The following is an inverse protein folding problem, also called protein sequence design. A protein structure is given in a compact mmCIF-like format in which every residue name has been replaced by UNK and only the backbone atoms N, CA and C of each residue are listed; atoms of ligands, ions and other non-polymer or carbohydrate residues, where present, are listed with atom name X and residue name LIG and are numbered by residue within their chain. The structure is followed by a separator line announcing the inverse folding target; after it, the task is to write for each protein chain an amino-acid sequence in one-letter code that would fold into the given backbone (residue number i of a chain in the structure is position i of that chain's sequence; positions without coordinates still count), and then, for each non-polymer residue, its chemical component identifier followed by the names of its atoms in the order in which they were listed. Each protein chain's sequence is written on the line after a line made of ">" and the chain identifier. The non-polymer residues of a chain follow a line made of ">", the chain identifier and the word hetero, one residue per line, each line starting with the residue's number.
data_IF_051953028709
#
_entry.id   IF_051953028709
#
_cell.length_a   1.000
_cell.length_b   1.000
_cell.length_c   1.000
_cell.angle_alpha   90.00
_cell.angle_beta   90.00
_cell.angle_gamma   90.00
#
_symmetry.space_group_name_H-M   'P 1'
#
loop_
_entity.id
_entity.type
_entity.pdbx_description
1 polymer ?
#
# COMPACT_ATOMS: atom_id res chain seq x y z
N UNK A 1 -8.52 -23.23 -8.94
CA UNK A 1 -9.11 -22.47 -8.28
C UNK A 1 -10.19 -23.41 -7.59
N UNK A 2 -10.50 -23.32 -6.35
CA UNK A 2 -11.64 -24.07 -5.82
C UNK A 2 -12.35 -22.61 -5.08
N UNK A 3 -13.58 -23.12 -4.76
CA UNK A 3 -15.01 -22.23 -4.12
C UNK A 3 -14.91 -21.37 -5.32
N UNK A 4 -15.19 -21.63 -6.77
CA UNK A 4 -15.87 -21.46 -7.87
C UNK A 4 -16.12 -22.29 -8.94
N UNK A 5 -17.34 -22.34 -9.28
CA UNK A 5 -18.24 -23.00 -10.26
C UNK A 5 -19.13 -22.06 -11.08
N UNK A 6 -18.23 -22.45 -12.61
CA UNK A 6 -19.30 -21.98 -13.15
C UNK A 6 -19.14 -19.90 -13.51
N UNK A 7 -17.85 -19.64 -12.84
CA UNK A 7 -17.38 -18.47 -12.95
C UNK A 7 -18.33 -17.62 -11.65
N UNK A 8 -18.82 -18.46 -10.41
CA UNK A 8 -19.90 -18.10 -9.16
C UNK A 8 -18.89 -18.37 -8.35
N UNK A 9 -18.81 -17.54 -7.09
CA UNK A 9 -18.63 -18.21 -5.82
C UNK A 9 -19.69 -19.32 -5.64
N UNK A 10 -19.26 -20.02 -4.68
CA UNK A 10 -20.06 -21.28 -3.98
C UNK A 10 -20.67 -21.31 -2.39
N UNK A 11 -19.94 -19.98 -1.98
CA UNK A 11 -20.27 -19.78 -0.61
C UNK A 11 -19.00 -20.20 0.48
N UNK A 12 -17.99 -21.15 -0.56
CA UNK A 12 -17.13 -22.07 0.77
C UNK A 12 -15.85 -20.65 0.22
N UNK A 13 -14.38 -21.35 0.97
CA UNK A 13 -13.37 -20.17 0.90
C UNK A 13 -12.61 -20.85 -0.40
N UNK A 14 -12.08 -19.23 -1.25
CA UNK A 14 -11.73 -19.59 -2.54
C UNK A 14 -10.67 -19.98 -2.19
N UNK A 15 -9.27 -20.99 -2.95
CA UNK A 15 -8.34 -21.59 -2.73
C UNK A 15 -7.80 -21.40 -4.13
N UNK A 16 -6.45 -20.74 -4.47
CA UNK A 16 -5.75 -20.74 -5.36
C UNK A 16 -3.88 -20.79 -5.39
N UNK A 17 -3.67 -21.49 -6.67
CA UNK A 17 -2.19 -21.44 -6.73
C UNK A 17 -1.54 -20.89 -7.18
N UNK A 18 -0.75 -19.73 -7.35
CA UNK A 18 0.59 -19.19 -7.92
C UNK A 18 2.08 -19.99 -8.26
N UNK A 19 2.20 -20.48 -9.69
CA UNK A 19 3.39 -21.37 -9.53
C UNK A 19 4.47 -20.54 -9.83
N UNK A 20 5.71 -20.73 -9.06
CA UNK A 20 7.04 -19.85 -9.33
C UNK A 20 7.33 -20.33 -10.95
N UNK A 21 7.31 -20.02 -11.93
CA UNK A 21 8.07 -20.97 -13.13
C UNK A 21 9.52 -20.57 -13.26
N UNK A 22 9.87 -19.36 -12.64
CA UNK A 22 11.21 -19.28 -12.88
C UNK A 22 11.97 -19.12 -11.35
N UNK A 23 12.14 -20.27 -10.74
CA UNK A 23 12.46 -20.23 -9.30
C UNK A 23 14.27 -20.90 -9.45
N UNK A 24 15.21 -19.92 -9.06
CA UNK A 24 16.68 -20.12 -8.83
C UNK A 24 17.33 -20.40 -8.07
N UNK A 25 17.04 -21.20 -7.38
CA UNK A 25 17.18 -21.85 -6.16
C UNK A 25 19.15 -21.43 -5.32
N UNK A 26 19.43 -21.87 -6.48
CA UNK A 26 21.35 -21.98 -6.56
C UNK A 26 21.60 -20.89 -6.49
N UNK A 27 20.84 -19.60 -6.78
CA UNK A 27 21.64 -18.37 -6.92
C UNK A 27 21.42 -17.88 -5.16
N UNK A 28 20.79 -18.42 -4.57
CA UNK A 28 21.07 -18.09 -3.25
C UNK A 28 21.84 -18.96 -2.25
N UNK A 29 22.84 -20.49 -2.64
CA UNK A 29 23.62 -20.94 -1.92
C UNK A 29 24.74 -19.97 -1.08
N UNK A 30 25.22 -19.05 -1.62
CA UNK A 30 26.19 -18.07 -1.22
C UNK A 30 25.57 -17.85 0.35
N UNK A 31 24.56 -17.45 0.09
CA UNK A 31 24.07 -16.60 1.56
C UNK A 31 23.39 -17.86 2.93
N UNK A 32 23.65 -19.23 2.22
CA UNK A 32 23.29 -20.29 3.28
C UNK A 32 23.18 -19.88 4.89
N UNK A 33 24.89 -19.52 4.78
CA UNK A 33 24.97 -19.31 6.39
C UNK A 33 25.39 -18.12 6.49
N UNK A 34 24.68 -17.10 6.04
CA UNK A 34 24.96 -15.28 6.34
C UNK A 34 23.38 -14.60 6.99
N UNK A 35 23.27 -14.02 7.13
CA UNK A 35 22.23 -13.12 7.28
C UNK A 35 22.36 -11.70 6.34
N UNK A 36 21.23 -11.51 5.63
CA UNK A 36 21.16 -10.45 4.50
C UNK A 36 21.01 -9.13 5.56
N UNK A 37 21.62 -8.30 5.45
CA UNK A 37 21.67 -6.82 6.25
C UNK A 37 19.96 -6.44 5.78
N UNK A 38 19.10 -5.96 7.22
CA UNK A 38 17.85 -5.72 6.92
C UNK A 38 17.02 -6.46 6.49
N UNK A 39 17.42 -7.80 6.51
CA UNK A 39 16.22 -8.46 5.82
C UNK A 39 15.67 -9.46 6.99
N UNK A 40 14.86 -10.44 6.72
CA UNK A 40 13.97 -11.28 8.07
C UNK A 40 14.57 -12.48 7.89
N UNK A 41 15.74 -12.56 7.47
CA UNK A 41 16.95 -14.13 7.45
C UNK A 41 17.08 -14.48 8.92
N UNK A 42 17.63 -13.58 10.11
CA UNK A 42 17.89 -13.55 11.13
C UNK A 42 16.98 -13.87 12.24
N UNK A 43 15.90 -13.13 12.47
CA UNK A 43 14.66 -13.15 13.01
C UNK A 43 14.03 -14.26 12.89
N UNK A 44 13.38 -14.47 11.50
CA UNK A 44 13.03 -16.09 11.20
C UNK A 44 13.67 -17.14 11.46
N UNK A 45 15.37 -16.96 11.37
CA UNK A 45 16.30 -18.30 12.11
C UNK A 45 16.09 -18.18 13.68
N UNK A 46 15.72 -17.35 14.22
CA UNK A 46 15.92 -17.13 15.52
C UNK A 46 14.43 -17.48 16.08
N UNK A 47 13.66 -17.25 15.50
CA UNK A 47 12.06 -16.81 16.02
C UNK A 47 11.71 -18.67 15.90
N UNK A 48 11.98 -19.24 14.87
CA UNK A 48 11.69 -20.82 14.14
C UNK A 48 12.56 -21.73 14.34
N UNK A 49 13.92 -21.03 14.49
CA UNK A 49 14.94 -22.38 14.67
C UNK A 49 15.76 -22.59 12.98
N UNK A 50 14.76 -22.23 11.72
CA UNK A 50 15.13 -22.49 10.60
C UNK A 50 14.19 -21.38 10.01
N UNK A 51 15.24 -21.51 8.53
CA UNK A 51 14.35 -20.50 7.95
C UNK A 51 15.17 -21.61 6.31
N UNK A 52 13.95 -20.75 5.67
CA UNK A 52 14.40 -20.97 3.67
C UNK A 52 15.40 -20.30 3.14
N UNK A 53 16.73 -20.32 3.03
CA UNK A 53 17.42 -19.31 2.66
C UNK A 53 17.60 -19.27 0.76
N UNK A 54 16.69 -19.93 0.13
CA UNK A 54 16.55 -20.42 -1.50
C UNK A 54 15.29 -19.78 -1.84
N UNK A 55 15.22 -18.58 -1.01
CA UNK A 55 14.62 -17.32 -1.82
C UNK A 55 13.50 -16.79 -0.50
N UNK A 56 13.59 -17.01 0.64
CA UNK A 56 13.44 -16.50 1.81
C UNK A 56 11.81 -17.01 1.89
N UNK A 57 11.07 -18.37 1.72
CA UNK A 57 9.53 -18.58 1.60
C UNK A 57 8.74 -17.60 1.73
N UNK A 58 8.06 -17.42 3.35
CA UNK A 58 7.18 -16.53 3.80
C UNK A 58 7.14 -14.98 4.20
N UNK A 59 8.95 -14.98 4.52
CA UNK A 59 9.38 -14.01 4.63
C UNK A 59 9.65 -13.24 3.12
N UNK A 60 9.45 -13.83 1.86
CA UNK A 60 9.63 -13.12 0.61
C UNK A 60 8.37 -12.03 0.43
N UNK A 61 8.79 -10.86 -0.34
CA UNK A 61 7.55 -9.98 -0.36
C UNK A 61 7.01 -10.97 -1.82
N UNK A 62 7.55 -12.04 -2.43
CA UNK A 62 5.99 -12.95 -3.20
C UNK A 62 4.89 -12.78 -2.82
N UNK A 63 4.70 -13.40 -1.66
CA UNK A 63 3.57 -13.41 -0.85
C UNK A 63 2.68 -12.25 -1.03
N UNK A 64 2.80 -11.14 -1.46
CA UNK A 64 2.25 -9.85 -1.41
C UNK A 64 1.52 -10.88 -3.69
N UNK A 65 1.75 -11.02 -3.91
CA UNK A 65 1.25 -11.38 -5.09
C UNK A 65 0.01 -11.96 -4.92
N UNK A 66 -0.40 -13.25 -3.58
CA UNK A 66 -1.73 -13.80 -3.45
C UNK A 66 -2.37 -12.22 -3.03
N UNK A 67 -1.78 -11.47 -2.20
CA UNK A 67 -2.65 -10.57 -1.73
C UNK A 67 -3.20 -9.53 -3.40
N UNK A 68 -2.95 -8.91 -4.61
CA UNK A 68 -3.35 -8.66 -5.69
C UNK A 68 -4.18 -9.57 -5.88
N UNK A 69 -4.14 -10.99 -6.09
CA UNK A 69 -5.10 -11.88 -6.27
C UNK A 69 -6.55 -11.58 -5.37
N UNK A 70 -6.38 -11.96 -3.93
CA UNK A 70 -7.49 -11.49 -3.41
C UNK A 70 -8.19 -10.32 -2.99
N UNK A 71 -6.96 -9.23 -3.56
CA UNK A 71 -8.03 -7.88 -3.99
C UNK A 71 -8.24 -7.57 -5.29
N UNK A 72 -8.23 -8.29 -6.49
CA UNK A 72 -8.67 -8.71 -7.71
C UNK A 72 -10.22 -9.17 -7.62
N UNK A 73 -10.50 -10.33 -6.96
CA UNK A 73 -11.62 -10.71 -6.11
C UNK A 73 -12.23 -9.68 -5.29
N UNK A 74 -12.00 -9.07 -4.10
CA UNK A 74 -12.77 -8.51 -3.47
C UNK A 74 -13.33 -7.34 -4.09
N UNK A 75 -12.58 -6.66 -5.23
CA UNK A 75 -13.01 -5.52 -5.97
C UNK A 75 -14.57 -5.91 -6.86
N UNK A 76 -14.42 -7.03 -7.33
CA UNK A 76 -15.94 -7.31 -7.99
C UNK A 76 -16.91 -7.22 -6.87
N UNK A 77 -16.90 -7.29 -5.34
CA UNK A 77 -17.93 -7.16 -4.50
C UNK A 77 -17.95 -5.85 -3.88
N UNK A 78 -16.84 -4.81 -4.47
CA UNK A 78 -16.79 -3.84 -4.05
C UNK A 78 -16.83 -2.92 -5.49
N UNK A 79 -18.20 -2.97 -6.45
CA UNK A 79 -18.23 -2.44 -7.33
C UNK A 79 -18.25 -0.82 -7.40
N UNK A 80 -19.18 -0.26 -6.18
CA UNK A 80 -19.59 1.06 -6.33
C UNK A 80 -18.40 1.84 -5.83
N UNK A 81 -16.96 1.24 -5.21
CA UNK A 81 -16.24 1.34 -4.82
C UNK A 81 -14.76 1.71 -5.70
N UNK A 82 -14.31 2.85 -5.76
CA UNK A 82 -13.22 3.22 -6.47
C UNK A 82 -11.96 3.20 -5.57
N UNK A 83 -10.44 2.21 -6.21
CA UNK A 83 -9.69 2.35 -5.45
C UNK A 83 -8.55 2.78 -6.71
N UNK A 84 -7.86 4.24 -5.95
CA UNK A 84 -7.01 5.01 -7.09
C UNK A 84 -5.25 4.80 -6.26
N UNK A 85 -4.39 3.91 -6.30
CA UNK A 85 -2.95 3.76 -5.67
C UNK A 85 -2.36 4.38 -6.88
N UNK A 86 -0.93 5.10 -5.91
CA UNK A 86 -0.06 5.75 -6.54
C UNK A 86 0.79 6.44 -6.39
N UNK A 87 2.34 6.08 -6.58
CA UNK A 87 3.53 6.68 -6.19
C UNK A 87 3.15 8.46 -6.02
N UNK A 88 3.22 8.73 -4.79
CA UNK A 88 3.53 9.90 -4.71
C UNK A 88 4.85 10.78 -4.39
N UNK A 89 5.43 9.62 -3.66
CA UNK A 89 7.06 10.25 -3.78
C UNK A 89 7.98 9.59 -3.87
N UNK A 90 9.07 9.38 -4.59
CA UNK A 90 10.51 8.61 -4.74
C UNK A 90 11.57 9.37 -4.05
N UNK A 91 12.44 9.47 -2.82
CA UNK A 91 13.28 9.63 -2.55
C UNK A 91 12.70 11.38 -2.09
N UNK A 92 13.19 12.84 -2.89
CA UNK A 92 13.26 13.73 -2.77
C UNK A 92 11.96 14.31 -2.91
N UNK A 93 11.69 13.93 -4.20
CA UNK A 93 10.93 14.23 -5.17
C UNK A 93 9.41 13.56 -5.26
N UNK A 94 8.54 14.54 -4.87
CA UNK A 94 7.18 14.03 -4.60
C UNK A 94 6.45 15.51 -5.59
N UNK A 95 5.28 14.67 -5.81
CA UNK A 95 4.16 15.45 -5.95
C UNK A 95 3.25 16.45 -5.14
N UNK A 96 2.62 16.92 -5.74
CA UNK A 96 1.55 18.24 -4.49
C UNK A 96 0.55 16.89 -3.60
N UNK A 97 0.41 17.16 -2.26
CA UNK A 97 -0.21 16.66 -1.43
C UNK A 97 -1.89 17.10 -1.39
N UNK A 98 -2.32 18.16 -2.54
CA UNK A 98 -3.45 18.48 -2.76
C UNK A 98 -3.83 17.65 -3.97
N UNK A 99 -4.33 16.12 -3.28
CA UNK A 99 -4.94 15.21 -4.32
C UNK A 99 -6.50 15.63 -4.91
N UNK A 100 -7.16 16.68 -4.18
CA UNK A 100 -8.22 16.72 -5.80
C UNK A 100 -7.96 17.36 -7.06
N UNK A 101 -6.56 17.33 -7.62
CA UNK A 101 -6.16 17.75 -8.78
C UNK A 101 -5.25 16.60 -9.52
N UNK A 102 -5.62 15.29 -8.65
CA UNK A 102 -5.13 14.39 -9.41
C UNK A 102 -5.52 13.90 -10.73
N UNK A 103 -4.65 13.72 -11.75
CA UNK A 103 -5.35 12.43 -13.45
C UNK A 103 -5.33 11.13 -12.77
N UNK A 104 -5.88 10.60 -12.08
CA UNK A 104 -5.88 9.06 -12.58
C UNK A 104 -5.53 8.31 -13.60
N UNK A 105 -5.84 8.36 -14.42
CA UNK A 105 -5.91 8.38 -16.03
C UNK A 105 -4.25 8.11 -16.37
N UNK A 106 -3.57 8.72 -15.95
CA UNK A 106 -1.82 9.11 -15.76
C UNK A 106 -1.14 8.05 -15.51
N UNK A 107 -1.93 7.34 -13.96
CA UNK A 107 -1.31 6.36 -13.10
C UNK A 107 -0.68 5.45 -13.96
N UNK A 108 -0.91 4.54 -15.05
CA UNK A 108 -0.44 3.87 -15.54
C UNK A 108 -0.04 3.64 -16.88
N UNK A 109 -0.06 5.24 -17.29
CA UNK A 109 1.11 5.49 -18.36
C UNK A 109 2.32 5.85 -18.18
N UNK A 110 3.28 5.38 -16.83
CA UNK A 110 4.47 5.83 -16.75
C UNK A 110 4.82 4.59 -15.52
N UNK A 111 6.01 4.36 -15.98
CA UNK A 111 6.61 2.94 -14.74
C UNK A 111 6.88 3.15 -13.67
N UNK A 112 6.70 4.31 -13.30
CA UNK A 112 6.76 5.01 -11.94
C UNK A 112 4.86 4.42 -11.24
N UNK A 113 4.16 4.75 -11.92
CA UNK A 113 2.73 4.78 -11.36
C UNK A 113 2.34 6.34 -10.67
N UNK A 114 3.48 7.42 -11.13
CA UNK A 114 3.22 8.59 -10.75
C UNK A 114 1.95 9.32 -11.94
N UNK A 115 0.73 9.75 -11.31
CA UNK A 115 -0.42 10.99 -11.74
C UNK A 115 0.63 11.89 -12.03
N UNK A 116 1.45 12.48 -11.91
CA UNK A 116 2.06 13.67 -12.25
C UNK A 116 3.41 13.35 -13.64
N UNK A 117 2.98 13.38 -14.59
CA UNK A 117 3.68 12.93 -15.85
C UNK A 117 5.45 13.53 -15.54
N UNK A 118 5.44 14.61 -15.23
CA UNK A 118 6.99 15.59 -15.17
C UNK A 118 7.25 15.00 -14.15
N UNK A 119 6.34 14.92 -12.70
CA UNK A 119 7.53 14.05 -11.63
C UNK A 119 7.66 12.65 -11.73
N UNK A 120 6.74 11.62 -12.59
CA UNK A 120 7.24 10.45 -12.79
C UNK A 120 8.47 10.72 -14.00
N UNK A 121 8.51 11.40 -14.46
CA UNK A 121 9.86 11.76 -15.21
C UNK A 121 11.11 11.46 -13.81
N UNK A 122 10.98 12.99 -13.78
CA UNK A 122 11.61 13.23 -12.82
C UNK A 122 12.59 11.90 -11.62
N UNK A 123 10.85 10.85 -11.08
CA UNK A 123 11.81 10.15 -10.36
C UNK A 123 11.76 8.46 -10.95
N UNK A 124 11.63 8.66 -12.55
CA UNK A 124 12.36 7.46 -13.33
C UNK A 124 13.69 7.71 -13.38
N UNK A 125 14.00 9.07 -13.47
CA UNK A 125 15.65 9.30 -13.41
C UNK A 125 16.62 9.18 -12.14
N UNK A 126 15.66 9.61 -11.42
CA UNK A 126 16.40 9.51 -9.86
C UNK A 126 16.63 7.99 -9.50
N UNK A 127 15.65 6.57 -9.83
CA UNK A 127 15.66 5.57 -9.68
C UNK A 127 16.56 4.74 -10.81
N UNK A 128 17.08 5.60 -11.50
CA UNK A 128 17.75 4.90 -12.96
C UNK A 128 19.32 5.18 -12.11
N UNK A 129 19.48 6.28 -11.56
CA UNK A 129 20.84 6.84 -11.41
C UNK A 129 21.26 5.92 -9.81
N UNK A 130 20.43 5.86 -9.00
CA UNK A 130 20.75 5.03 -7.32
C UNK A 130 20.72 3.68 -8.17
N UNK A 131 19.90 3.16 -9.52
CA UNK A 131 20.21 1.96 -9.57
C UNK A 131 21.70 1.65 -10.43
N UNK A 132 22.01 2.81 -10.93
CA UNK A 132 23.83 2.50 -11.58
C UNK A 132 25.11 2.64 -10.44
N UNK A 133 24.40 3.34 -9.28
CA UNK A 133 25.45 3.17 -8.02
C UNK A 133 25.24 2.15 -7.22
N UNK A 134 24.34 0.78 -7.71
CA UNK A 134 23.77 -0.27 -7.18
C UNK A 134 23.43 -0.39 -5.78
N UNK A 135 22.76 0.39 -5.82
CA UNK A 135 21.79 1.40 -4.96
C UNK A 135 20.51 0.96 -5.05
N UNK A 136 19.58 1.14 -3.99
CA UNK A 136 17.88 1.43 -3.71
C UNK A 136 17.51 2.95 -3.14
N UNK A 137 16.22 3.27 -3.30
CA UNK A 137 15.52 4.50 -2.90
C UNK A 137 14.60 3.75 -2.81
N UNK A 138 13.78 4.71 -1.25
CA UNK A 138 12.85 4.49 -0.76
C UNK A 138 11.39 5.81 -1.41
N UNK A 139 10.46 5.08 -0.92
CA UNK A 139 9.19 5.51 -1.96
C UNK A 139 7.56 5.80 -0.97
N UNK A 140 6.65 6.89 -1.54
CA UNK A 140 5.74 7.14 -0.20
C UNK A 140 4.71 6.43 -1.69
N UNK A 141 3.50 5.66 -1.17
CA UNK A 141 2.35 5.34 -2.29
C UNK A 141 1.20 6.09 -1.37
N UNK A 142 1.01 6.56 -2.06
CA UNK A 142 -0.65 7.23 -1.38
C UNK A 142 -1.73 7.01 -2.04
N UNK A 143 -3.34 6.73 -1.72
CA UNK A 143 -4.55 5.60 -1.96
C UNK A 143 -5.60 6.93 -1.88
N UNK A 144 -6.34 6.93 -3.16
CA UNK A 144 -7.89 7.44 -2.47
C UNK A 144 -9.02 6.73 -3.02
N UNK A 145 -9.71 6.35 -1.96
CA UNK A 145 -10.78 5.61 -2.21
C UNK A 145 -11.99 6.40 -2.09
N UNK A 146 -12.53 6.34 -3.01
CA UNK A 146 -13.97 7.37 -3.39
C UNK A 146 -15.47 6.27 -3.59
N UNK A 147 -16.68 6.82 -3.35
CA UNK A 147 -17.72 6.14 -3.11
C UNK A 147 -17.81 4.78 -1.53
N UNK A 148 -16.98 5.54 -0.58
CA UNK A 148 -17.10 4.69 0.50
C UNK A 148 -18.51 5.12 1.18
N UNK A 149 -19.13 4.28 1.46
CA UNK A 149 -20.52 4.63 2.20
C UNK A 149 -20.34 5.34 3.67
N UNK A 150 -20.84 6.04 4.18
CA UNK A 150 -21.22 6.28 5.97
C UNK A 150 -21.35 4.61 6.75
N UNK A 151 -20.49 4.79 7.49
CA UNK A 151 -20.81 3.69 8.34
C UNK A 151 -20.03 2.34 8.53
N UNK A 152 -18.64 2.51 7.62
CA UNK A 152 -17.88 1.58 7.74
C UNK A 152 -16.58 1.34 8.92
N UNK A 153 -16.47 0.89 9.40
CA UNK A 153 -15.60 0.65 10.57
C UNK A 153 -16.53 0.67 12.09
N UNK A 154 -15.52 -0.40 13.08
CA UNK A 154 -16.08 -0.76 14.18
C UNK A 154 -15.27 0.00 15.73
N UNK A 155 -15.90 0.89 16.12
CA UNK A 155 -15.55 0.83 17.55
C UNK A 155 -15.19 -0.65 18.96
N UNK A 156 -14.36 -0.32 19.25
CA UNK A 156 -13.06 0.42 19.52
C UNK A 156 -11.80 0.22 19.06
N UNK A 157 -11.42 -1.57 18.92
CA UNK A 157 -10.63 -1.74 18.23
C UNK A 157 -10.60 -1.57 16.49
N UNK A 158 -11.72 -2.12 15.97
CA UNK A 158 -12.10 -2.25 14.53
C UNK A 158 -12.03 -1.18 13.56
N UNK A 159 -11.40 -0.04 14.14
CA UNK A 159 -11.86 0.78 13.50
C UNK A 159 -10.93 0.84 11.96
N UNK A 160 -11.73 1.94 11.15
CA UNK A 160 -11.66 1.70 9.56
C UNK A 160 -10.00 2.45 9.63
N UNK A 161 -9.24 3.39 9.93
CA UNK A 161 -7.96 3.72 9.94
C UNK A 161 -7.00 2.79 10.51
N UNK A 162 -7.53 1.74 11.53
CA UNK A 162 -6.76 0.45 12.21
C UNK A 162 -6.86 -0.80 11.63
N UNK A 163 -7.85 -0.23 10.89
CA UNK A 163 -7.75 -2.16 9.79
C UNK A 163 -7.13 -1.58 8.43
N UNK A 164 -7.05 -0.50 7.55
CA UNK A 164 -6.35 -0.13 7.11
C UNK A 164 -4.93 -0.01 7.14
N UNK A 165 -4.14 0.56 8.88
CA UNK A 165 -3.17 0.48 8.74
C UNK A 165 -1.95 -0.57 9.48
N UNK A 166 -3.24 -2.08 9.88
CA UNK A 166 -2.42 -2.99 10.05
C UNK A 166 -2.27 -3.34 8.91
N UNK A 167 -3.44 -3.23 7.73
CA UNK A 167 -3.08 -4.30 6.23
C UNK A 167 -2.19 -3.56 5.56
N UNK A 168 -1.98 -2.26 5.58
CA UNK A 168 -0.15 -1.84 5.32
C UNK A 168 0.31 -1.83 5.37
N UNK A 169 0.84 -1.95 6.75
CA UNK A 169 2.03 -2.06 7.82
C UNK A 169 2.31 -3.81 7.66
N UNK A 170 1.33 -4.65 7.09
CA UNK A 170 2.06 -5.98 6.96
C UNK A 170 2.26 -6.08 5.53
N UNK A 171 2.71 -5.10 4.81
CA UNK A 171 3.06 -5.41 3.80
C UNK A 171 4.50 -4.93 3.81
N UNK A 172 5.46 -5.93 3.09
CA UNK A 172 6.88 -5.85 3.36
C UNK A 172 7.72 -4.65 2.78
N UNK A 173 8.75 -4.32 3.83
CA UNK A 173 8.91 -3.44 3.68
C UNK A 173 8.09 -1.82 4.54
N UNK A 174 6.97 -2.04 4.17
CA UNK A 174 6.27 -0.75 4.76
C UNK A 174 6.85 -0.27 6.63
N UNK A 175 7.42 1.06 6.35
CA UNK A 175 7.33 1.74 7.62
C UNK A 175 6.48 2.73 8.46
N UNK A 176 5.64 3.17 7.59
CA UNK A 176 4.99 4.31 8.12
C UNK A 176 3.64 4.47 7.27
N UNK A 177 2.55 4.83 8.02
CA UNK A 177 1.46 4.77 8.10
C UNK A 177 0.70 5.93 7.96
N UNK A 178 0.19 7.10 7.60
CA UNK A 178 -0.80 8.33 7.67
C UNK A 178 -2.33 8.34 7.37
N UNK A 179 -3.33 8.79 7.41
CA UNK A 179 -4.51 8.93 7.00
C UNK A 179 -4.81 10.37 7.17
N UNK A 180 -5.75 10.84 6.08
CA UNK A 180 -6.05 12.30 6.45
C UNK A 180 -5.01 13.03 6.10
N UNK A 181 -4.71 14.72 6.78
CA UNK A 181 -3.58 15.20 6.89
C UNK A 181 -2.55 14.55 7.60
N UNK A 182 -2.66 13.47 8.38
CA UNK A 182 -1.68 12.69 8.44
C UNK A 182 -0.69 13.37 9.50
N UNK A 183 0.69 13.43 9.68
CA UNK A 183 2.13 14.28 10.40
C UNK A 183 1.93 16.18 9.99
N UNK A 184 1.12 16.33 8.50
CA UNK A 184 1.19 17.52 8.33
C UNK A 184 0.22 18.31 9.08
N UNK A 185 -0.87 17.52 9.77
CA UNK A 185 -2.14 18.10 10.41
C UNK A 185 -1.44 19.10 11.84
N UNK A 186 -0.13 18.42 12.65
CA UNK A 186 0.37 19.00 13.29
C UNK A 186 0.47 20.52 13.19
N UNK A 187 0.55 20.94 12.44
CA UNK A 187 1.10 22.40 11.87
C UNK A 187 -0.04 23.28 11.48
N UNK A 188 -1.32 22.95 11.86
CA UNK A 188 -3.03 23.54 11.36
C UNK A 188 -3.41 23.38 12.79
N UNK A 189 -3.87 24.70 13.34
CA UNK A 189 -4.72 25.05 14.46
C UNK A 189 -6.10 24.38 13.95
N UNK A 190 -6.64 23.93 15.13
CA UNK A 190 -7.72 23.11 15.45
C UNK A 190 -9.25 23.47 14.47
N UNK A 191 -9.24 25.20 14.71
CA UNK A 191 -10.02 26.00 13.62
C UNK A 191 -9.90 25.73 11.98
N UNK A 192 -8.64 25.78 11.40
CA UNK A 192 -7.81 24.95 10.15
C UNK A 192 -8.18 23.76 9.93
N UNK A 193 -7.78 22.64 11.14
CA UNK A 193 -8.35 21.48 10.54
C UNK A 193 -9.49 20.88 10.47
N UNK A 194 -10.57 21.21 11.39
CA UNK A 194 -11.79 21.17 11.29
C UNK A 194 -12.82 20.83 10.43
N UNK A 195 -13.01 20.11 9.87
CA UNK A 195 -13.57 19.67 8.58
C UNK A 195 -15.38 20.41 8.69
N UNK A 196 -15.41 21.07 8.59
CA UNK A 196 -17.21 21.80 8.41
C UNK A 196 -17.82 21.14 7.44
N UNK A 197 -18.81 21.21 8.10
CA UNK A 197 -20.05 20.08 7.14
C UNK A 197 -21.09 21.47 6.36
N UNK A 198 -21.17 20.80 5.39
CA UNK A 198 -22.55 21.40 4.08
C UNK A 198 -23.58 21.45 4.51
N UNK A 199 -24.45 21.62 3.42
CA UNK A 199 -25.92 21.38 3.94
C UNK A 199 -26.37 20.09 3.54
N UNK A 200 -25.57 19.53 2.89
CA UNK A 200 -26.30 17.92 1.99
C UNK A 200 -25.08 17.30 3.30
N UNK A 201 -24.33 17.17 4.26
CA UNK A 201 -23.67 16.47 4.79
C UNK A 201 -22.63 16.09 4.23
N UNK A 202 -22.07 16.54 3.07
CA UNK A 202 -20.84 16.76 2.93
C UNK A 202 -19.87 17.33 4.31
N UNK A 203 -18.28 17.51 3.83
CA UNK A 203 -17.46 18.32 4.42
C UNK A 203 -16.89 19.35 3.57
N UNK A 204 -16.60 20.48 3.47
CA UNK A 204 -16.14 21.64 2.96
C UNK A 204 -14.29 21.27 2.47
N UNK A 205 -13.52 20.37 3.54
CA UNK A 205 -12.14 20.37 3.81
C UNK A 205 -12.69 18.77 4.14
N UNK A 206 -11.04 17.48 4.29
CA UNK A 206 -11.55 16.24 4.16
C UNK A 206 -9.76 16.26 4.84
N UNK A 207 -9.54 16.83 5.93
CA UNK A 207 -8.58 16.76 6.68
C UNK A 207 -8.54 15.36 7.81
N UNK A 208 -9.99 14.79 7.83
CA UNK A 208 -9.93 13.70 8.56
C UNK A 208 -9.83 12.76 7.70
N UNK A 209 -9.82 12.92 5.89
CA UNK A 209 -9.33 11.52 5.29
C UNK A 209 -10.30 10.87 5.48
N UNK A 210 -11.75 11.45 5.33
CA UNK A 210 -12.87 10.53 5.01
C UNK A 210 -13.08 9.25 6.44
N UNK A 211 -12.85 9.69 7.65
CA UNK A 211 -13.20 8.90 8.55
C UNK A 211 -13.17 9.92 9.85
N UNK A 212 -13.75 9.63 10.82
CA UNK A 212 -14.14 10.04 11.59
C UNK A 212 -14.71 9.41 12.71
N UNK A 213 -14.51 9.41 14.05
CA UNK A 213 -14.55 8.34 15.29
C UNK A 213 -13.96 6.61 14.92
N UNK A 214 -13.61 6.96 13.63
CA UNK A 214 -12.98 5.41 13.46
C UNK A 214 -14.00 5.18 12.36
N UNK A 215 -15.21 5.44 11.84
CA UNK A 215 -15.53 4.89 10.92
C UNK A 215 -15.66 6.20 9.34
N UNK A 216 -16.20 5.37 8.51
CA UNK A 216 -16.23 6.54 7.24
C UNK A 216 -17.69 7.60 7.21
N UNK A 217 -17.22 8.53 6.67
CA UNK A 217 -18.35 9.74 7.12
C UNK A 217 -18.92 9.61 5.14
N UNK A 218 -18.79 8.79 4.44
CA UNK A 218 -19.18 9.43 3.03
C UNK A 218 -17.80 10.09 2.36
N UNK A 219 -17.21 11.07 2.42
CA UNK A 219 -15.76 11.32 2.16
C UNK A 219 -14.87 11.24 1.57
N UNK A 220 -14.63 10.83 0.35
CA UNK A 220 -13.11 10.48 -0.06
C UNK A 220 -12.17 9.79 1.15
N UNK A 221 -11.85 8.26 1.53
CA UNK A 221 -10.88 7.97 2.19
C UNK A 221 -9.34 8.38 1.55
N UNK A 222 -8.77 9.06 2.15
CA UNK A 222 -7.07 8.90 1.71
C UNK A 222 -6.22 8.55 3.01
N UNK A 223 -5.52 8.13 2.14
CA UNK A 223 -4.19 7.17 2.94
C UNK A 223 -2.55 7.22 2.33
N UNK A 224 -1.42 7.40 2.96
CA UNK A 224 -0.15 7.08 2.50
C UNK A 224 0.79 6.41 3.35
N UNK A 225 1.31 5.43 2.81
CA UNK A 225 2.32 4.54 3.19
C UNK A 225 3.59 4.83 2.77
N UNK A 226 4.77 4.81 3.46
CA UNK A 226 5.73 4.54 3.44
C UNK A 226 6.47 3.13 3.05
N UNK A 227 7.49 3.09 2.09
CA UNK A 227 7.89 1.86 2.02
C UNK A 227 9.39 2.35 1.87
N UNK A 228 10.07 1.36 2.74
CA UNK A 228 11.43 1.92 2.79
C UNK A 228 12.43 0.72 1.43
N UNK A 229 13.60 0.70 1.87
CA UNK A 229 13.72 0.16 0.58
C UNK A 229 13.99 -1.42 0.87
N UNK A 230 14.31 -2.33 -0.08
CA UNK A 230 14.25 -3.33 -0.31
C UNK A 230 15.89 -3.81 -0.25
N UNK A 231 15.84 -4.89 0.08
CA UNK A 231 17.43 -5.14 0.49
C UNK A 231 17.47 -5.84 -1.21
N UNK A 232 18.97 -4.83 -1.78
CA UNK A 232 19.41 -5.76 -2.88
C UNK A 232 19.78 -7.09 -2.81
N UNK A 233 19.91 -7.85 -3.90
CA UNK A 233 20.58 -9.62 -3.70
C UNK A 233 21.60 -9.62 -3.81
#
# INVERSE_FOLDING_TARGET
>A
MSGIFEGKTTGTPIGFIIVNKDQKSKDYDHIKNVFRPSHADFVYQKKYGIRDYRGGGRSSARETACRVVAGSIAKQILNDISFNAFVSRVGDISISSNFSKVKFENIEKNLVRCPDLKKAKEMENLIKSVRKEGDTIGGVVSCIIKNVPVGIGEPVFDKLHAELGKAMLSINAVKGFEYGSGFAGVKMKGSEHNDQYEADESTKTNHSGGIQGGISNGMAVSYTHLRAHETSP
#
